data_IF_615003879615
#
_entry.id   IF_615003879615
#
_cell.length_a   1.000
_cell.length_b   1.000
_cell.length_c   1.000
_cell.angle_alpha   90.00
_cell.angle_beta   90.00
_cell.angle_gamma   90.00
#
_symmetry.space_group_name_H-M   'P 1'
#
loop_
_entity.id
_entity.type
_entity.pdbx_description
1 polymer ?
#
# COMPACT_ATOMS: atom_id res chain seq x y z
N UNK A 1 9.34 6.15 10.22
CA UNK A 1 9.98 5.64 11.53
C UNK A 1 9.72 4.11 11.22
N UNK A 2 10.19 3.10 10.95
CA UNK A 2 10.34 2.19 11.01
C UNK A 2 10.46 1.22 12.50
N UNK A 3 9.49 0.30 12.88
CA UNK A 3 9.32 -0.13 14.11
C UNK A 3 10.61 -1.23 14.66
N UNK A 4 11.77 -0.66 14.66
CA UNK A 4 12.65 -1.92 15.41
C UNK A 4 12.35 -1.95 16.99
N UNK A 5 11.84 -2.84 17.70
CA UNK A 5 11.96 -3.12 18.80
C UNK A 5 11.75 -4.34 19.60
N UNK A 6 12.36 -5.07 19.89
CA UNK A 6 12.32 -6.19 20.73
C UNK A 6 11.73 -5.50 22.17
N UNK A 7 10.76 -6.18 22.86
CA UNK A 7 10.38 -6.18 23.63
C UNK A 7 9.43 -7.03 24.58
N UNK A 8 9.64 -7.88 25.27
CA UNK A 8 9.55 -9.39 25.73
C UNK A 8 7.73 -9.06 25.37
N UNK A 9 7.16 -9.67 24.79
CA UNK A 9 5.66 -10.33 24.49
C UNK A 9 5.16 -10.76 26.19
N UNK A 10 4.37 -9.62 27.38
CA UNK A 10 3.45 -10.50 28.30
C UNK A 10 2.59 -10.15 27.65
N UNK A 11 1.55 -11.15 28.37
CA UNK A 11 0.01 -11.98 28.29
C UNK A 11 -1.15 -10.86 28.26
N UNK A 12 -1.07 -9.83 27.49
CA UNK A 12 -1.87 -8.50 27.96
C UNK A 12 -2.53 -8.13 26.27
N UNK A 13 -3.14 -8.80 25.92
CA UNK A 13 -3.82 -8.70 24.29
C UNK A 13 -4.07 -7.53 23.83
N UNK A 14 -4.93 -6.24 24.86
CA UNK A 14 -5.31 -5.30 24.92
C UNK A 14 -4.38 -4.32 25.13
N UNK A 15 -4.72 -3.04 24.07
CA UNK A 15 -3.91 -1.90 24.60
C UNK A 15 -3.86 -1.08 26.07
N UNK A 16 -2.28 -1.43 26.65
CA UNK A 16 -2.77 -0.79 27.83
C UNK A 16 -2.91 0.59 27.75
N UNK A 17 -3.65 1.24 29.00
CA UNK A 17 -4.30 2.59 28.86
C UNK A 17 -5.09 2.85 28.14
N UNK A 18 -5.99 2.14 27.10
CA UNK A 18 -6.65 2.79 26.23
C UNK A 18 -7.99 2.50 27.53
N UNK A 19 -9.44 3.28 27.65
CA UNK A 19 -10.73 3.17 28.12
C UNK A 19 -11.48 2.72 27.72
N UNK A 20 -11.54 0.91 27.46
CA UNK A 20 -12.74 0.83 26.49
C UNK A 20 -13.77 0.56 26.74
N UNK A 21 -14.34 1.28 27.72
CA UNK A 21 -15.72 1.94 28.09
C UNK A 21 -16.30 2.91 27.84
N UNK A 22 -15.45 3.58 26.81
CA UNK A 22 -15.75 5.02 26.18
C UNK A 22 -15.88 4.42 24.36
N UNK A 23 -15.87 3.10 24.40
CA UNK A 23 -15.83 2.41 23.08
C UNK A 23 -14.82 2.34 22.59
N UNK A 24 -14.25 1.57 21.20
CA UNK A 24 -13.45 1.43 20.67
C UNK A 24 -13.32 0.74 19.32
N UNK A 25 -12.66 1.62 17.93
CA UNK A 25 -12.38 0.67 16.92
C UNK A 25 -11.38 0.10 16.97
N UNK A 26 -11.23 -1.07 15.98
CA UNK A 26 -10.63 -2.35 16.43
C UNK A 26 -10.31 -2.85 15.62
N UNK A 27 -9.26 -3.28 14.62
CA UNK A 27 -8.66 -4.38 13.56
C UNK A 27 -8.57 -5.60 14.32
N UNK A 28 -9.36 -6.66 13.93
CA UNK A 28 -9.06 -8.24 14.49
C UNK A 28 -9.01 -8.92 13.22
N UNK A 29 -8.18 -10.04 13.43
CA UNK A 29 -7.12 -11.16 12.50
C UNK A 29 -7.69 -12.54 13.52
N UNK A 30 -8.38 -13.50 12.86
CA UNK A 30 -9.10 -14.89 13.22
C UNK A 30 -8.29 -15.71 12.21
N UNK A 31 -7.37 -17.15 12.90
CA UNK A 31 -7.10 -17.62 12.03
C UNK A 31 -7.25 -18.83 12.03
N UNK A 32 -7.63 -19.97 11.18
CA UNK A 32 -7.90 -21.68 10.67
C UNK A 32 -6.82 -22.01 11.90
N UNK A 33 -6.95 -23.18 12.10
CA UNK A 33 -6.17 -24.00 12.29
C UNK A 33 -5.63 -25.28 11.82
N UNK A 34 -4.05 -25.54 11.22
CA UNK A 34 -2.94 -24.38 11.76
C UNK A 34 -2.72 -23.53 10.64
N UNK A 35 -3.78 -23.22 10.02
CA UNK A 35 -3.60 -22.16 8.21
C UNK A 35 -4.08 -22.34 7.33
N UNK A 36 -5.17 -23.79 7.52
CA UNK A 36 -5.52 -24.42 6.29
C UNK A 36 -6.58 -23.63 5.20
N UNK A 37 -6.33 -23.62 3.97
CA UNK A 37 -7.10 -23.04 2.93
C UNK A 37 -8.39 -23.20 2.90
N UNK A 38 -9.36 -23.01 3.75
CA UNK A 38 -10.68 -23.73 3.80
C UNK A 38 -11.64 -23.25 3.28
N UNK A 39 -11.42 -21.29 3.22
CA UNK A 39 -12.20 -20.47 2.54
C UNK A 39 -12.25 -20.19 1.43
N UNK A 40 -11.42 -20.99 0.50
CA UNK A 40 -11.66 -20.73 -1.07
C UNK A 40 -9.98 -20.61 -1.46
N UNK A 41 -9.66 -19.89 -2.82
CA UNK A 41 -8.73 -19.40 -3.54
C UNK A 41 -8.63 -18.04 -3.79
N UNK A 42 -7.89 -17.58 -4.05
CA UNK A 42 -7.74 -15.94 -4.68
C UNK A 42 -7.26 -16.07 -5.84
N UNK A 43 -8.30 -15.15 -6.45
CA UNK A 43 -8.23 -15.00 -8.10
C UNK A 43 -9.00 -14.12 -8.35
N UNK A 44 -8.37 -13.12 -9.48
CA UNK A 44 -8.64 -11.79 -9.95
C UNK A 44 -8.60 -10.94 -8.88
N UNK A 45 -7.81 -10.81 -7.56
CA UNK A 45 -7.50 -9.81 -6.27
C UNK A 45 -9.16 -10.71 -5.79
N UNK A 46 -9.22 -11.73 -6.23
CA UNK A 46 -10.69 -11.60 -5.24
C UNK A 46 -11.02 -13.10 -4.28
N UNK A 47 -11.76 -13.46 -3.16
CA UNK A 47 -11.80 -14.82 -2.84
C UNK A 47 -12.85 -15.41 -3.93
N UNK A 48 -12.64 -16.47 -4.53
CA UNK A 48 -13.33 -18.04 -4.94
C UNK A 48 -13.56 -18.80 -3.86
N UNK A 49 -14.59 -18.19 -3.17
CA UNK A 49 -15.59 -18.93 -1.89
C UNK A 49 -15.44 -20.36 -2.06
N UNK A 50 -15.38 -21.20 -1.23
CA UNK A 50 -15.75 -22.66 -1.09
C UNK A 50 -17.18 -22.55 -0.16
N UNK A 51 -17.95 -23.81 -0.18
CA UNK A 51 -19.09 -23.29 0.80
C UNK A 51 -18.63 -22.93 1.99
N UNK A 52 -17.95 -23.29 2.65
CA UNK A 52 -17.75 -23.05 3.93
C UNK A 52 -16.95 -21.41 4.21
N UNK A 53 -16.57 -21.22 3.28
CA UNK A 53 -16.12 -19.57 2.74
C UNK A 53 -16.92 -18.40 2.83
N UNK A 54 -18.37 -19.14 2.09
CA UNK A 54 -19.43 -18.30 2.28
C UNK A 54 -20.60 -18.50 3.42
N UNK A 55 -20.21 -19.36 3.73
CA UNK A 55 -20.43 -19.37 5.65
C UNK A 55 -20.04 -18.46 6.60
N UNK A 56 -18.92 -18.65 6.15
CA UNK A 56 -17.87 -17.90 7.12
C UNK A 56 -18.65 -16.35 6.64
N UNK A 57 -18.71 -15.94 5.48
CA UNK A 57 -18.85 -14.67 5.33
C UNK A 57 -20.40 -14.18 5.80
N UNK A 58 -21.40 -14.90 5.94
CA UNK A 58 -22.68 -15.18 6.13
C UNK A 58 -22.77 -15.08 8.35
N UNK A 59 -21.50 -15.27 8.34
CA UNK A 59 -21.42 -15.25 9.83
C UNK A 59 -20.97 -14.05 10.57
N UNK A 60 -20.06 -13.75 9.53
CA UNK A 60 -19.67 -12.26 9.85
C UNK A 60 -20.84 -11.11 9.71
N UNK A 61 -21.57 -11.15 8.97
CA UNK A 61 -23.30 -10.79 8.88
C UNK A 61 -23.45 -10.95 9.88
N UNK A 62 -24.19 -11.39 10.33
CA UNK A 62 -24.74 -11.70 11.32
C UNK A 62 -24.10 -11.21 12.54
N UNK A 63 -22.56 -11.93 13.02
CA UNK A 63 -21.64 -11.03 14.16
C UNK A 63 -21.78 -9.81 13.93
N UNK A 64 -21.87 -8.89 12.51
CA UNK A 64 -21.77 -7.61 12.68
C UNK A 64 -23.15 -6.82 12.82
N UNK A 65 -24.50 -7.98 13.15
CA UNK A 65 -25.86 -7.40 13.64
C UNK A 65 -26.18 -7.84 15.26
N UNK A 66 -25.06 -7.88 15.88
CA UNK A 66 -25.14 -8.00 17.46
C UNK A 66 -25.16 -6.79 17.85
N UNK A 67 -26.47 -6.61 19.22
CA UNK A 67 -25.80 -5.70 19.90
C UNK A 67 -24.66 -4.92 20.52
N UNK A 68 -24.00 -3.41 20.12
CA UNK A 68 -23.00 -3.57 20.70
C UNK A 68 -21.49 -3.47 19.86
N UNK A 69 -22.12 -4.02 18.83
CA UNK A 69 -20.88 -4.45 17.71
C UNK A 69 -21.47 -3.49 16.32
N UNK A 70 -20.71 -3.13 15.93
CA UNK A 70 -20.59 -2.15 14.73
C UNK A 70 -19.64 -2.52 13.54
N UNK A 71 -19.99 -3.43 12.69
CA UNK A 71 -19.29 -3.59 11.67
C UNK A 71 -18.78 -3.05 10.51
N UNK A 72 -17.74 -2.10 10.36
CA UNK A 72 -17.25 -0.94 9.52
C UNK A 72 -17.00 -1.87 7.80
N UNK A 73 -16.09 -2.85 8.16
CA UNK A 73 -15.42 -3.76 6.82
C UNK A 73 -15.03 -4.77 7.06
N UNK A 74 -14.95 -6.13 6.13
CA UNK A 74 -14.15 -7.53 6.65
C UNK A 74 -13.85 -7.97 5.42
N UNK A 75 -12.37 -9.09 5.40
CA UNK A 75 -12.32 -10.00 4.15
C UNK A 75 -12.06 -11.26 4.88
N UNK A 76 -12.61 -11.92 4.00
CA UNK A 76 -12.64 -14.15 4.18
C UNK A 76 -11.62 -13.46 3.33
N UNK A 77 -10.08 -14.41 3.92
CA UNK A 77 -8.88 -14.66 3.05
C UNK A 77 -8.92 -16.37 3.12
N UNK A 78 -7.89 -17.22 2.12
CA UNK A 78 -7.94 -18.55 1.82
C UNK A 78 -8.42 -19.57 3.43
N UNK A 79 -7.54 -18.55 4.75
CA UNK A 79 -7.14 -19.48 5.63
C UNK A 79 -7.77 -18.52 6.85
N UNK A 80 -8.07 -17.11 6.62
CA UNK A 80 -7.93 -16.35 7.91
C UNK A 80 -9.50 -15.24 7.72
N UNK A 81 -9.94 -14.22 8.23
CA UNK A 81 -10.71 -13.61 8.33
C UNK A 81 -10.27 -12.03 8.73
N UNK A 82 -9.89 -11.02 8.55
CA UNK A 82 -10.06 -9.53 8.50
C UNK A 82 -11.11 -9.22 8.97
N UNK A 83 -11.31 -8.28 10.56
CA UNK A 83 -12.45 -7.53 10.48
C UNK A 83 -11.80 -6.14 11.00
N UNK A 84 -12.56 -5.12 10.55
CA UNK A 84 -12.87 -3.75 11.14
C UNK A 84 -14.29 -3.24 11.49
N UNK A 85 -14.35 -3.35 13.03
CA UNK A 85 -15.17 -3.28 13.81
C UNK A 85 -15.18 -1.84 14.40
N UNK A 86 -16.10 -1.37 15.61
CA UNK A 86 -16.61 -0.47 16.34
C UNK A 86 -17.31 -1.14 17.23
N UNK A 87 -16.52 -1.17 18.69
CA UNK A 87 -17.39 -1.29 19.72
C UNK A 87 -18.11 -0.18 20.07
N UNK A 88 -19.42 0.12 20.61
CA UNK A 88 -20.21 1.24 21.01
C UNK A 88 -20.57 1.53 22.56
N UNK A 89 -19.65 2.64 22.78
CA UNK A 89 -19.73 3.15 24.37
C UNK A 89 -21.07 2.71 24.96
N UNK A 90 -22.59 2.67 24.00
CA UNK A 90 -23.53 2.57 24.85
C UNK A 90 -23.83 1.45 25.62
N UNK A 91 -23.13 0.12 25.37
CA UNK A 91 -23.38 -1.00 26.03
C UNK A 91 -22.42 -1.28 26.66
N UNK A 92 -22.82 -1.86 28.04
CA UNK A 92 -22.44 -2.17 28.81
C UNK A 92 -20.99 -3.20 28.59
N UNK A 93 -19.78 -3.23 29.33
CA UNK A 93 -18.71 -3.53 29.22
C UNK A 93 -17.95 -4.01 27.70
N UNK A 94 -17.97 -3.06 26.57
CA UNK A 94 -17.91 -3.15 25.29
C UNK A 94 -16.76 -4.83 25.29
N UNK A 95 -15.63 -4.73 26.10
CA UNK A 95 -15.05 -6.07 25.57
C UNK A 95 -15.35 -7.22 26.21
N UNK A 96 -16.41 -7.34 26.92
CA UNK A 96 -17.32 -8.36 27.36
C UNK A 96 -18.25 -8.84 26.00
N UNK A 97 -18.85 -7.69 25.90
CA UNK A 97 -19.81 -7.69 24.22
C UNK A 97 -19.09 -8.46 22.87
N UNK A 98 -17.43 -8.11 22.97
CA UNK A 98 -16.58 -8.33 21.77
C UNK A 98 -16.34 -9.81 22.12
N UNK A 99 -16.01 -9.98 23.03
CA UNK A 99 -15.56 -11.75 23.49
C UNK A 99 -16.70 -13.00 23.14
N UNK A 100 -17.96 -12.24 23.92
CA UNK A 100 -19.18 -12.88 23.24
C UNK A 100 -19.64 -13.32 21.41
N UNK A 101 -19.25 -11.86 21.12
CA UNK A 101 -19.63 -11.76 19.55
C UNK A 101 -18.83 -12.74 18.94
N UNK A 102 -17.16 -12.71 19.46
CA UNK A 102 -16.56 -13.52 18.42
C UNK A 102 -16.43 -15.12 19.03
N UNK A 103 -16.57 -15.24 20.32
CA UNK A 103 -17.03 -16.67 20.80
C UNK A 103 -18.24 -17.14 19.36
N UNK A 104 -19.58 -16.49 20.00
CA UNK A 104 -20.33 -17.04 18.92
C UNK A 104 -20.02 -17.15 17.20
N UNK A 105 -19.10 -16.32 16.82
CA UNK A 105 -19.36 -16.32 15.50
C UNK A 105 -18.40 -17.53 15.37
N UNK A 106 -17.22 -17.64 15.93
CA UNK A 106 -16.46 -18.75 15.50
C UNK A 106 -17.06 -20.14 16.31
N UNK A 107 -17.71 -20.53 16.94
CA UNK A 107 -18.69 -21.76 16.94
C UNK A 107 -19.38 -21.69 16.58
N UNK A 108 -20.14 -21.17 15.70
CA UNK A 108 -21.15 -20.86 14.89
C UNK A 108 -20.27 -21.77 13.27
N UNK A 109 -19.18 -21.07 13.15
CA UNK A 109 -18.38 -21.07 11.79
C UNK A 109 -17.86 -22.82 11.75
N UNK A 110 -17.44 -23.43 13.22
CA UNK A 110 -17.42 -24.12 13.98
C UNK A 110 -18.01 -25.14 13.45
N UNK A 111 -19.42 -25.04 13.92
CA UNK A 111 -20.64 -26.15 13.17
C UNK A 111 -20.77 -26.15 11.84
N UNK A 112 -20.56 -25.06 10.85
CA UNK A 112 -20.82 -25.00 9.56
C UNK A 112 -19.74 -25.86 8.94
N UNK A 113 -18.26 -25.64 9.71
CA UNK A 113 -17.33 -26.57 8.73
C UNK A 113 -17.12 -27.93 8.99
N UNK A 114 -18.24 -28.43 10.40
CA UNK A 114 -18.14 -30.06 10.87
C UNK A 114 -19.25 -30.57 9.97
N UNK A 115 -20.44 -29.96 9.54
CA UNK A 115 -21.72 -30.29 8.85
C UNK A 115 -20.97 -30.30 7.56
N UNK A 116 -20.07 -29.12 6.55
CA UNK A 116 -20.04 -28.55 5.29
C UNK A 116 -18.99 -30.14 4.74
N UNK A 117 -17.68 -30.49 5.86
CA UNK A 117 -16.90 -31.43 5.56
C UNK A 117 -16.76 -32.59 6.19
N UNK A 118 -17.48 -32.86 7.29
CA UNK A 118 -18.04 -34.40 7.88
C UNK A 118 -16.48 -34.47 8.58
N UNK A 119 -15.27 -33.39 8.92
CA UNK A 119 -13.81 -33.36 9.61
C UNK A 119 -14.89 -33.12 11.05
N UNK A 120 -13.68 -34.00 11.95
CA UNK A 120 -13.59 -33.92 13.46
C UNK A 120 -12.21 -32.43 13.58
N UNK A 121 -12.47 -31.87 14.81
CA UNK A 121 -11.37 -31.02 15.05
C UNK A 121 -11.47 -29.79 15.10
N UNK A 122 -10.69 -28.90 15.46
CA UNK A 122 -10.92 -27.43 15.42
C UNK A 122 -10.77 -26.71 14.14
N UNK A 123 -12.15 -26.00 13.74
CA UNK A 123 -11.86 -24.67 12.77
C UNK A 123 -10.86 -23.91 13.07
N UNK A 124 -10.19 -23.26 14.13
CA UNK A 124 -9.75 -21.90 14.42
C UNK A 124 -8.78 -22.31 15.32
N UNK A 125 -7.69 -21.44 15.12
CA UNK A 125 -6.26 -21.04 16.39
C UNK A 125 -7.02 -20.37 17.72
N UNK A 126 -6.80 -21.14 18.51
CA UNK A 126 -7.07 -20.26 20.15
C UNK A 126 -6.71 -19.25 20.21
N UNK A 127 -8.12 -18.48 20.74
CA UNK A 127 -8.09 -16.63 20.53
C UNK A 127 -8.43 -15.94 19.25
N UNK A 128 -7.63 -14.80 19.23
CA UNK A 128 -7.32 -13.90 17.88
C UNK A 128 -6.35 -12.83 18.38
N UNK A 129 -5.94 -11.97 17.35
CA UNK A 129 -5.23 -11.09 16.74
C UNK A 129 -6.44 -9.55 16.99
N UNK A 130 -5.80 -8.53 17.77
CA UNK A 130 -6.53 -7.44 17.71
C UNK A 130 -5.78 -6.13 18.14
N UNK A 131 -6.09 -5.10 17.44
CA UNK A 131 -5.38 -4.07 17.65
C UNK A 131 -6.03 -2.67 17.43
N UNK A 132 -6.16 -1.71 18.51
CA UNK A 132 -7.57 -0.39 18.29
C UNK A 132 -6.54 0.45 17.63
N UNK A 133 -7.56 1.21 16.94
CA UNK A 133 -7.45 2.63 15.46
C UNK A 133 -7.86 3.36 16.56
N UNK A 134 -6.48 4.43 16.89
CA UNK A 134 -7.19 5.63 17.64
C UNK A 134 -7.21 6.44 16.63
N UNK A 135 -7.39 7.03 15.82
CA UNK A 135 -7.52 7.86 14.64
C UNK A 135 -8.23 7.40 13.34
N UNK A 136 -9.01 8.71 12.98
CA UNK A 136 -9.64 8.47 11.52
C UNK A 136 -8.57 7.93 10.70
N UNK A 137 -7.36 8.36 10.64
CA UNK A 137 -6.44 7.67 9.09
C UNK A 137 -5.92 6.21 9.80
N UNK A 138 -5.63 6.18 10.86
CA UNK A 138 -5.79 4.50 10.78
C UNK A 138 -6.87 3.54 10.69
N UNK A 139 -8.08 4.12 10.95
CA UNK A 139 -9.24 3.70 10.54
C UNK A 139 -9.04 3.13 9.20
N UNK A 140 -8.96 4.58 8.19
CA UNK A 140 -8.84 4.31 6.58
C UNK A 140 -7.55 3.58 5.87
N UNK A 141 -6.33 3.47 7.01
CA UNK A 141 -5.30 2.77 6.57
C UNK A 141 -5.70 1.64 6.83
N UNK A 142 -6.32 1.16 7.66
CA UNK A 142 -6.88 -0.18 8.23
C UNK A 142 -8.05 -1.21 6.94
N UNK A 143 -8.84 -0.26 6.43
CA UNK A 143 -9.84 -0.02 5.39
C UNK A 143 -9.40 -0.68 4.47
N UNK A 144 -8.30 0.42 3.99
CA UNK A 144 -7.38 -0.09 2.94
C UNK A 144 -6.59 -1.74 2.30
N UNK A 145 -6.09 -1.49 3.95
CA UNK A 145 -5.36 -2.94 4.29
C UNK A 145 -6.34 -4.48 3.91
N UNK A 146 -7.28 -4.28 4.55
CA UNK A 146 -8.37 -5.14 4.37
C UNK A 146 -9.23 -5.47 2.88
N UNK A 147 -9.07 -4.17 2.03
CA UNK A 147 -9.68 -3.93 0.82
C UNK A 147 -8.50 -4.77 -0.56
N UNK A 148 -7.56 -4.25 0.03
CA UNK A 148 -6.09 -4.83 -0.71
C UNK A 148 -5.30 -6.14 -0.39
N UNK A 149 -6.13 -6.57 0.52
CA UNK A 149 -5.11 -7.97 0.97
C UNK A 149 -5.57 -8.90 0.13
N UNK A 150 -6.53 -9.25 -0.45
CA UNK A 150 -6.98 -10.52 -1.47
C UNK A 150 -5.71 -10.38 -2.30
N UNK A 151 -5.57 -9.30 -3.31
CA UNK A 151 -4.65 -8.68 -4.52
C UNK A 151 -3.05 -8.52 -3.96
N UNK A 152 -2.66 -8.31 -2.44
CA UNK A 152 -1.32 -8.63 -1.63
C UNK A 152 -1.28 -10.21 -1.70
N UNK A 153 -2.23 -10.68 -2.02
CA UNK A 153 -2.00 -12.07 -1.10
C UNK A 153 -1.58 -12.78 -2.79
N UNK A 154 -2.03 -12.70 -3.77
CA UNK A 154 -2.23 -12.48 -5.27
C UNK A 154 -0.70 -12.52 -5.56
N UNK A 155 -0.51 -10.80 -5.49
CA UNK A 155 0.73 -10.79 -6.16
C UNK A 155 2.28 -10.87 -5.16
N UNK A 156 1.81 -12.00 -3.88
CA UNK A 156 2.87 -12.63 -3.25
C UNK A 156 3.08 -14.17 -3.29
N UNK A 157 1.67 -14.66 -3.84
CA UNK A 157 1.77 -16.53 -4.16
C UNK A 157 1.78 -16.77 -5.41
N UNK A 158 0.34 -16.19 -5.91
CA UNK A 158 -0.19 -16.87 -7.47
C UNK A 158 1.03 -15.82 -8.59
N UNK A 159 1.90 -14.81 -8.00
CA UNK A 159 2.38 -13.65 -9.18
C UNK A 159 3.19 -13.18 -8.57
N UNK A 160 4.35 -13.84 -7.61
CA UNK A 160 5.23 -13.58 -7.10
C UNK A 160 6.42 -12.55 -8.13
N UNK A 161 6.52 -12.29 -9.60
CA UNK A 161 7.16 -11.91 -10.18
C UNK A 161 7.18 -10.15 -10.39
N UNK A 162 5.55 -9.95 -9.79
CA UNK A 162 4.94 -8.07 -9.89
C UNK A 162 6.33 -7.65 -8.59
N UNK A 163 6.21 -8.46 -7.48
CA UNK A 163 6.70 -8.06 -6.16
C UNK A 163 8.10 -8.56 -6.09
N UNK A 164 9.09 -9.24 -7.01
CA UNK A 164 10.35 -9.48 -7.21
C UNK A 164 11.20 -8.24 -7.18
N UNK A 165 12.19 -8.37 -6.75
CA UNK A 165 13.10 -6.68 -6.35
C UNK A 165 13.95 -7.47 -7.21
N UNK A 166 14.34 -5.89 -8.33
CA UNK A 166 15.50 -6.58 -9.39
C UNK A 166 16.23 -5.65 -8.92
N UNK A 167 17.68 -6.67 -9.25
CA UNK A 167 19.25 -6.19 -8.56
C UNK A 167 20.31 -6.76 -9.57
N UNK A 168 20.84 -5.68 -9.76
CA UNK A 168 20.67 -4.37 -10.39
C UNK A 168 19.38 -4.13 -11.45
N UNK A 169 18.77 -3.10 -11.34
CA UNK A 169 17.90 -2.25 -12.75
C UNK A 169 19.04 -2.65 -14.00
N UNK A 170 18.78 -2.93 -14.80
CA UNK A 170 19.27 -2.76 -16.43
C UNK A 170 18.75 -1.75 -16.73
N UNK A 171 18.86 -1.00 -16.79
CA UNK A 171 18.22 0.42 -17.69
C UNK A 171 18.80 1.31 -18.40
N UNK A 172 18.68 1.62 -19.69
CA UNK A 172 19.49 2.26 -20.14
C UNK A 172 19.40 4.21 -19.99
N UNK A 173 17.95 4.83 -19.48
CA UNK A 173 18.27 5.76 -18.15
C UNK A 173 18.71 5.80 -16.98
N UNK A 174 19.58 4.69 -16.85
CA UNK A 174 20.05 4.22 -15.22
C UNK A 174 21.66 4.56 -15.46
N UNK A 175 22.57 5.20 -15.08
CA UNK A 175 23.78 5.13 -15.09
C UNK A 175 24.17 4.43 -14.61
N UNK A 176 25.61 3.54 -15.97
CA UNK A 176 25.96 1.83 -15.96
C UNK A 176 26.94 2.18 -14.11
N UNK A 177 27.42 3.39 -13.72
CA UNK A 177 27.84 3.27 -12.49
C UNK A 177 27.20 3.53 -10.88
N UNK A 178 26.25 3.62 -11.38
CA UNK A 178 25.18 3.57 -10.36
C UNK A 178 24.66 2.11 -10.15
N UNK A 179 24.41 1.90 -8.94
CA UNK A 179 23.65 0.84 -8.21
C UNK A 179 22.27 1.40 -7.84
N UNK A 180 21.42 0.21 -8.62
CA UNK A 180 19.62 0.50 -8.36
C UNK A 180 19.06 -0.49 -7.80
N UNK A 181 18.16 -0.81 -7.02
CA UNK A 181 16.97 -1.68 -6.79
C UNK A 181 15.96 -0.95 -7.51
N UNK A 182 14.56 -2.13 -7.60
CA UNK A 182 13.50 -1.60 -8.16
C UNK A 182 12.64 -2.91 -7.64
N UNK A 183 11.67 -2.22 -7.54
CA UNK A 183 10.09 -3.70 -7.81
C UNK A 183 8.90 -3.13 -8.60
N UNK A 184 8.43 -3.74 -8.96
CA UNK A 184 6.87 -3.39 -10.04
C UNK A 184 7.94 -3.65 -11.36
N UNK A 185 7.41 -2.66 -11.69
CA UNK A 185 7.49 -2.72 -13.73
C UNK A 185 8.60 -1.88 -14.23
N UNK A 186 9.60 -2.16 -13.55
CA UNK A 186 11.10 -1.23 -13.40
C UNK A 186 11.41 -1.23 -15.34
N UNK A 187 10.91 -1.85 -16.44
CA UNK A 187 11.14 -1.65 -17.79
C UNK A 187 9.91 -0.19 -18.21
N UNK A 188 9.43 0.16 -17.26
CA UNK A 188 8.84 1.98 -17.47
C UNK A 188 10.40 2.67 -17.74
N UNK A 189 11.30 2.32 -16.97
CA UNK A 189 12.63 3.14 -17.06
C UNK A 189 13.47 3.38 -18.89
N UNK A 190 13.25 1.77 -19.57
CA UNK A 190 13.31 1.83 -20.72
C UNK A 190 12.54 2.13 -22.10
N UNK A 191 11.22 2.13 -21.35
CA UNK A 191 10.41 2.70 -22.53
C UNK A 191 10.46 3.97 -23.38
N UNK A 192 9.62 4.01 -24.22
CA UNK A 192 9.89 5.05 -25.60
C UNK A 192 8.90 6.13 -24.96
N UNK A 193 8.10 5.97 -23.52
CA UNK A 193 7.19 7.12 -23.31
C UNK A 193 7.56 8.48 -22.43
N UNK A 194 8.09 9.45 -22.64
CA UNK A 194 8.76 10.69 -22.17
C UNK A 194 7.93 10.76 -20.73
N UNK A 195 9.18 10.86 -19.56
CA UNK A 195 8.95 11.64 -18.13
C UNK A 195 8.91 12.90 -17.58
N UNK A 196 8.33 12.63 -16.83
CA UNK A 196 7.99 14.07 -15.69
C UNK A 196 8.54 14.13 -14.88
N UNK A 197 9.72 14.34 -14.51
CA UNK A 197 10.49 14.72 -12.83
C UNK A 197 9.22 16.01 -12.21
N UNK A 198 8.72 15.34 -11.25
CA UNK A 198 7.66 16.31 -10.38
C UNK A 198 8.64 16.76 -8.96
N UNK A 199 9.00 18.07 -9.01
CA UNK A 199 8.94 18.61 -7.81
C UNK A 199 8.04 19.77 -7.20
N UNK A 200 7.06 19.30 -6.42
CA UNK A 200 6.46 20.59 -5.61
C UNK A 200 6.49 20.74 -4.69
N UNK A 201 6.76 22.30 -4.57
CA UNK A 201 7.48 22.56 -3.28
C UNK A 201 6.29 22.63 -1.54
N UNK A 202 6.95 22.43 -0.76
CA UNK A 202 6.11 22.34 0.51
C UNK A 202 5.08 23.52 1.06
N UNK A 203 5.57 24.58 0.22
CA UNK A 203 5.58 26.42 0.64
C UNK A 203 4.26 26.24 -0.26
N UNK A 204 3.72 25.84 -0.93
CA UNK A 204 2.35 25.97 -1.47
C UNK A 204 1.04 25.91 -0.82
N UNK A 205 0.37 26.89 -1.00
CA UNK A 205 -1.18 26.85 -0.47
C UNK A 205 -1.82 25.16 -1.20
N UNK A 206 -3.06 25.45 -0.32
CA UNK A 206 -3.51 24.41 -0.99
C UNK A 206 -4.52 24.69 -2.23
N UNK A 207 -4.63 25.56 -2.63
CA UNK A 207 -5.37 26.46 -3.55
C UNK A 207 -4.38 25.90 -5.40
N UNK A 208 -3.18 26.67 -4.62
CA UNK A 208 -2.02 25.72 -5.61
C UNK A 208 -1.45 25.03 -5.89
N UNK A 209 -2.11 23.57 -4.99
CA UNK A 209 -1.39 22.37 -4.81
C UNK A 209 -2.87 21.65 -6.07
N UNK A 210 -4.08 22.24 -5.70
CA UNK A 210 -5.23 21.91 -6.79
C UNK A 210 -4.86 22.10 -7.91
N UNK A 211 -4.63 23.55 -8.43
CA UNK A 211 -4.10 24.24 -9.60
C UNK A 211 -2.88 23.04 -10.60
N UNK A 212 -1.53 22.81 -9.23
CA UNK A 212 -1.31 21.59 -10.17
C UNK A 212 -1.39 20.54 -10.31
N UNK A 213 -2.35 20.12 -9.86
CA UNK A 213 -2.72 18.73 -10.26
C UNK A 213 -3.76 18.86 -11.26
N UNK A 214 -4.39 19.47 -11.01
CA UNK A 214 -5.43 20.06 -12.29
C UNK A 214 -4.23 20.36 -13.92
N UNK A 215 -3.02 20.67 -13.43
CA UNK A 215 -2.42 20.20 -14.93
C UNK A 215 -2.13 19.26 -14.97
N UNK A 216 -1.73 18.59 -14.15
CA UNK A 216 -0.96 17.14 -14.33
C UNK A 216 -2.36 15.85 -14.64
N UNK A 217 -3.14 16.55 -14.46
CA UNK A 217 -4.46 15.64 -14.84
C UNK A 217 -4.36 15.34 -16.05
N UNK A 218 -4.51 16.56 -16.69
CA UNK A 218 -4.28 16.80 -18.43
C UNK A 218 -3.21 16.13 -19.48
N UNK A 219 -2.02 15.64 -18.41
CA UNK A 219 -1.19 14.89 -18.81
C UNK A 219 -0.83 13.69 -18.80
N UNK A 220 -1.49 12.82 -17.98
CA UNK A 220 -2.20 11.45 -17.51
C UNK A 220 -2.12 10.74 -18.86
N UNK A 221 -1.08 9.57 -19.28
CA UNK A 221 -1.04 8.73 -20.09
C UNK A 221 -0.23 9.51 -21.56
N UNK A 222 0.23 10.70 -21.24
CA UNK A 222 1.43 10.89 -21.97
C UNK A 222 2.72 10.84 -21.60
N UNK A 223 2.73 10.65 -20.26
CA UNK A 223 3.86 10.32 -19.78
C UNK A 223 3.93 9.44 -18.71
N UNK A 224 5.18 9.43 -18.00
CA UNK A 224 5.96 8.25 -17.19
C UNK A 224 6.16 9.62 -15.99
N UNK A 225 5.46 9.42 -14.89
CA UNK A 225 6.11 10.56 -13.76
C UNK A 225 6.26 9.94 -12.67
N UNK A 226 7.89 10.80 -12.44
CA UNK A 226 9.18 10.34 -11.75
C UNK A 226 9.37 11.20 -10.18
N UNK A 227 9.45 10.49 -9.29
CA UNK A 227 9.79 11.60 -7.43
C UNK A 227 9.97 10.48 -6.80
N UNK A 228 9.87 11.55 -5.39
CA UNK A 228 10.13 10.68 -4.27
C UNK A 228 9.11 10.94 -3.46
N UNK A 229 7.55 11.44 -3.85
CA UNK A 229 6.54 11.93 -2.99
C UNK A 229 6.53 11.75 -1.84
N UNK A 230 7.35 13.55 -1.44
CA UNK A 230 7.38 13.60 -0.03
C UNK A 230 6.52 15.05 0.09
N UNK A 231 6.74 15.79 -0.29
CA UNK A 231 5.84 16.78 -0.22
C UNK A 231 4.16 16.86 -0.28
N UNK A 232 3.54 17.38 0.56
CA UNK A 232 2.26 17.57 0.66
C UNK A 232 1.44 17.31 -1.01
N UNK A 233 2.17 18.06 -2.19
CA UNK A 233 1.97 18.61 -3.24
C UNK A 233 2.28 17.43 -4.13
N UNK A 234 3.32 16.97 -3.39
CA UNK A 234 3.69 16.08 -4.54
C UNK A 234 2.68 14.59 -3.99
N UNK A 235 2.46 14.30 -2.63
CA UNK A 235 1.78 13.55 -2.64
C UNK A 235 0.22 13.43 -3.15
N UNK A 236 -0.39 14.28 -3.22
CA UNK A 236 -1.27 14.89 -3.60
C UNK A 236 -1.80 14.57 -5.57
N UNK A 237 -0.39 14.69 -5.94
CA UNK A 237 -0.11 14.42 -7.27
C UNK A 237 0.06 12.79 -7.59
N UNK A 238 0.64 11.90 -6.56
CA UNK A 238 0.86 10.70 -6.69
C UNK A 238 -0.40 10.04 -6.23
N UNK A 239 -1.57 10.43 -5.63
CA UNK A 239 -2.87 10.22 -5.32
C UNK A 239 -3.72 10.62 -6.59
N UNK A 240 -3.62 11.24 -7.41
CA UNK A 240 -4.20 11.37 -8.45
C UNK A 240 -3.44 10.50 -9.21
N UNK A 241 -2.36 10.05 -9.88
CA UNK A 241 -1.95 9.66 -11.05
C UNK A 241 -2.47 7.89 -10.34
N UNK A 242 -2.26 7.43 -9.14
CA UNK A 242 -2.49 6.14 -8.71
C UNK A 242 -4.52 5.93 -8.83
N UNK A 243 -5.03 6.89 -8.88
CA UNK A 243 -6.47 6.75 -9.28
C UNK A 243 -7.12 7.22 -10.75
N UNK A 244 -5.97 8.09 -11.02
CA UNK A 244 -6.46 7.77 -12.54
C UNK A 244 -5.49 7.46 -13.52
N UNK A 245 -5.33 6.46 -13.25
CA UNK A 245 -4.33 5.41 -13.83
C UNK A 245 -3.15 5.69 -14.55
N UNK A 246 -2.37 6.88 -14.22
CA UNK A 246 -1.09 6.92 -14.46
C UNK A 246 -0.01 6.29 -14.32
N UNK A 247 0.90 6.42 -14.89
CA UNK A 247 2.64 5.72 -14.98
C UNK A 247 3.30 6.62 -14.28
N UNK A 248 3.67 5.95 -12.82
CA UNK A 248 4.51 5.96 -12.07
C UNK A 248 5.38 5.56 -11.16
N UNK A 249 6.71 6.13 -11.21
CA UNK A 249 7.79 5.63 -10.70
C UNK A 249 8.19 6.03 -9.08
N UNK A 250 8.46 6.15 -8.20
CA UNK A 250 8.85 6.05 -6.67
C UNK A 250 10.27 5.83 -6.54
N UNK A 251 11.37 6.68 -6.11
CA UNK A 251 12.64 6.97 -5.96
C UNK A 251 12.55 6.84 -3.99
N UNK A 252 13.12 5.63 -3.70
CA UNK A 252 12.67 6.17 -2.36
C UNK A 252 14.38 7.24 -1.53
N UNK A 253 14.12 7.61 -0.65
CA UNK A 253 15.33 8.78 -0.45
C UNK A 253 16.52 7.49 0.45
N UNK A 254 16.03 6.23 0.61
CA UNK A 254 17.01 5.32 1.30
C UNK A 254 17.05 3.83 0.41
N UNK A 255 18.01 3.46 1.01
CA UNK A 255 18.00 1.91 -0.07
C UNK A 255 17.12 0.86 0.25
N UNK A 256 16.57 -0.13 -0.61
CA UNK A 256 16.16 -1.05 -0.39
C UNK A 256 16.51 -2.11 -0.09
N UNK A 257 15.63 -2.47 1.29
CA UNK A 257 16.47 -4.01 1.83
C UNK A 257 15.74 -5.13 0.87
N UNK A 258 16.27 -5.88 1.04
CA UNK A 258 16.36 -7.67 0.32
C UNK A 258 14.67 -7.80 0.74
N UNK A 259 13.73 -7.56 1.90
CA UNK A 259 12.92 -7.94 2.69
C UNK A 259 11.48 -7.04 2.09
N UNK A 260 11.95 -5.89 1.37
CA UNK A 260 11.04 -4.51 1.22
C UNK A 260 9.49 -4.89 1.39
N UNK A 261 8.89 -4.24 2.12
CA UNK A 261 7.24 -4.60 1.96
C UNK A 261 6.56 -3.52 1.28
N UNK A 262 6.32 -3.82 0.12
CA UNK A 262 5.03 -2.83 -0.52
C UNK A 262 4.17 -2.42 -0.23
N UNK A 263 3.81 -0.74 0.00
CA UNK A 263 2.47 -0.38 0.48
C UNK A 263 1.32 -0.63 -0.58
N UNK A 264 0.19 -0.97 0.16
CA UNK A 264 -1.13 -1.66 -0.38
C UNK A 264 -1.20 -0.69 -1.20
N UNK A 265 -0.95 0.82 -1.41
CA UNK A 265 -1.48 2.00 -2.26
C UNK A 265 -1.22 1.69 -3.89
N UNK A 266 0.27 0.77 -3.80
CA UNK A 266 0.97 0.61 -4.64
C UNK A 266 0.43 -0.67 -5.91
N UNK A 267 -0.12 -1.34 -4.81
CA UNK A 267 -0.54 -2.83 -5.44
C UNK A 267 -0.83 -2.83 -6.95
N UNK A 268 -2.12 -2.20 -6.74
CA UNK A 268 -2.61 -2.32 -8.14
C UNK A 268 -2.16 -1.30 -9.28
N UNK A 269 -1.43 -0.21 -8.97
CA UNK A 269 -0.49 -0.06 -10.19
C UNK A 269 0.16 -1.06 -10.57
N UNK A 270 1.25 -1.47 -9.90
CA UNK A 270 2.25 -2.30 -10.53
C UNK A 270 1.06 -3.76 -10.79
N UNK A 271 0.40 -4.29 -10.54
CA UNK A 271 -0.44 -5.50 -11.08
C UNK A 271 -0.79 -4.74 -12.35
N UNK A 272 -1.18 -3.47 -12.65
CA UNK A 272 -1.53 -2.93 -13.96
C UNK A 272 -0.09 -2.61 -15.39
N UNK A 273 0.17 -3.19 -14.51
CA UNK A 273 1.74 -2.59 -15.09
C UNK A 273 2.28 -1.40 -15.43
N UNK A 274 1.65 -0.14 -14.77
CA UNK A 274 1.81 1.03 -14.39
C UNK A 274 2.89 1.94 -13.56
N UNK A 275 2.70 1.10 -12.25
CA UNK A 275 4.30 1.43 -11.41
C UNK A 275 5.50 0.84 -10.94
N UNK A 276 6.64 1.80 -10.54
CA UNK A 276 7.98 0.69 -10.11
C UNK A 276 8.04 1.85 -8.68
N UNK A 277 8.58 1.14 -7.94
CA UNK A 277 9.67 1.97 -6.71
C UNK A 277 10.73 1.43 -6.81
N UNK A 278 12.03 2.38 -7.00
CA UNK A 278 13.55 1.81 -6.96
C UNK A 278 14.17 3.13 -6.05
N UNK A 279 15.51 2.69 -5.89
CA UNK A 279 16.03 3.06 -5.05
C UNK A 279 17.75 3.08 -5.07
N UNK A 280 18.32 4.28 -4.90
CA UNK A 280 19.62 3.82 -5.20
C UNK A 280 20.79 3.85 -4.15
N UNK A 281 21.51 2.52 -4.36
CA UNK A 281 22.36 1.80 -3.43
C UNK A 281 22.01 0.98 -2.38
N UNK A 282 22.96 -0.01 -1.75
CA UNK A 282 22.59 -0.73 -0.81
C UNK A 282 22.85 -0.38 0.41
N UNK A 283 23.49 0.30 0.98
CA UNK A 283 23.52 0.76 2.28
C UNK A 283 22.36 1.86 2.90
N UNK A 284 21.79 1.62 3.81
CA UNK A 284 21.07 2.40 4.64
C UNK A 284 21.43 3.81 4.55
N UNK A 285 20.69 5.01 3.91
CA UNK A 285 21.03 5.98 4.09
C UNK A 285 19.71 6.99 5.19
N UNK A 286 20.37 7.36 6.14
CA UNK A 286 19.16 7.98 6.99
C UNK A 286 18.35 8.88 6.48
N UNK A 287 16.94 9.21 6.97
CA UNK A 287 15.95 10.27 6.03
C UNK A 287 16.46 11.82 6.48
N UNK A 288 17.29 11.70 5.20
CA UNK A 288 17.81 13.26 5.54
C UNK A 288 17.76 14.27 4.16
N UNK A 289 17.32 15.83 4.45
CA UNK A 289 17.20 16.99 3.59
C UNK A 289 18.27 16.49 2.39
N UNK A 290 19.21 16.25 2.52
CA UNK A 290 20.50 15.60 1.61
C UNK A 290 19.78 14.47 0.77
N UNK A 291 19.49 13.56 1.69
CA UNK A 291 18.89 12.20 0.57
C UNK A 291 17.56 12.67 0.05
N UNK A 292 16.76 13.71 0.43
CA UNK A 292 15.65 13.99 -0.11
C UNK A 292 16.33 15.11 -1.50
N UNK A 293 17.15 15.88 -1.45
CA UNK A 293 17.96 16.36 -2.49
C UNK A 293 18.05 15.65 -3.51
N UNK A 294 19.08 14.62 -3.57
CA UNK A 294 19.49 13.43 -4.22
C UNK A 294 18.66 12.97 -4.96
N UNK A 295 17.46 12.37 -4.27
CA UNK A 295 16.04 11.99 -5.30
C UNK A 295 15.42 12.96 -6.15
N UNK A 296 15.43 14.20 -5.66
CA UNK A 296 15.03 15.51 -7.07
C UNK A 296 16.64 15.68 -8.10
N UNK A 297 17.37 15.58 -7.87
CA UNK A 297 18.30 15.24 -8.79
C UNK A 297 18.41 14.18 -9.39
N UNK A 298 18.61 13.17 -9.07
CA UNK A 298 18.49 11.54 -9.46
C UNK A 298 16.97 11.72 -10.82
N UNK A 299 15.56 11.97 -9.93
CA UNK A 299 14.46 12.02 -10.91
C UNK A 299 14.82 13.14 -12.20
N UNK A 300 15.24 14.54 -12.18
CA UNK A 300 15.21 15.02 -12.87
C UNK A 300 16.66 14.64 -14.04
N UNK A 301 17.56 13.94 -13.42
CA UNK A 301 18.53 12.97 -14.53
C UNK A 301 17.72 11.94 -15.44
N UNK A 302 17.16 11.20 -14.99
CA UNK A 302 16.74 10.10 -15.45
C UNK A 302 15.22 10.54 -16.38
N UNK A 303 14.41 11.53 -16.17
CA UNK A 303 13.56 12.01 -16.92
C UNK A 303 14.13 13.03 -17.96
N UNK A 304 15.26 13.07 -18.30
CA UNK A 304 16.21 13.92 -19.05
C UNK A 304 16.88 13.43 -20.05
N UNK A 305 17.13 12.06 -19.45
CA UNK A 305 17.98 11.09 -20.54
C UNK A 305 17.19 10.71 -21.74
N UNK A 306 18.26 10.65 -22.90
CA UNK A 306 18.10 10.25 -24.27
C UNK A 306 18.66 9.40 -24.76
N UNK A 307 17.91 8.10 -25.45
CA UNK A 307 18.93 6.96 -26.03
C UNK A 307 19.72 8.08 -27.13
N UNK A 308 20.99 6.77 -26.92
CA UNK A 308 22.15 7.43 -27.63
C UNK A 308 23.38 8.70 -26.66
N UNK A 309 23.28 9.22 -25.64
CA UNK A 309 24.41 9.53 -25.11
C UNK A 309 24.85 9.22 -23.85
N UNK A 310 25.73 8.09 -24.23
CA UNK A 310 26.84 8.41 -23.16
C UNK A 310 27.86 9.95 -23.41
N UNK A 311 28.25 10.65 -22.46
CA UNK A 311 29.09 11.71 -22.28
C UNK A 311 28.76 12.78 -22.79
N UNK A 312 27.88 13.87 -22.56
CA UNK A 312 28.34 15.08 -22.11
C UNK A 312 27.26 15.78 -20.52
N UNK A 313 28.44 16.83 -20.19
CA UNK A 313 27.88 17.47 -19.46
C UNK A 313 26.89 18.70 -19.97
N UNK A 314 26.52 18.69 -20.15
CA UNK A 314 25.18 19.28 -20.91
C UNK A 314 24.37 19.55 -20.03
N UNK A 315 23.97 21.27 -20.01
CA UNK A 315 23.13 21.94 -19.29
C UNK A 315 21.69 21.55 -19.01
N UNK A 316 21.58 20.88 -17.54
CA UNK A 316 20.11 20.88 -16.95
C UNK A 316 19.39 21.84 -17.44
N UNK A 317 18.44 21.80 -18.12
CA UNK A 317 17.24 22.49 -19.13
C UNK A 317 16.17 22.40 -18.28
N UNK A 318 15.15 23.67 -17.75
CA UNK A 318 14.19 23.66 -16.87
C UNK A 318 13.38 23.63 -17.51
N UNK A 319 11.86 22.75 -17.21
CA UNK A 319 10.94 22.87 -17.60
C UNK A 319 9.61 23.99 -17.10
N UNK A 320 8.68 24.47 -17.95
CA UNK A 320 8.04 26.21 -17.54
C UNK A 320 7.73 25.82 -15.96
N UNK A 321 8.47 27.18 -15.56
CA UNK A 321 7.59 27.36 -14.38
C UNK A 321 6.89 28.51 -14.11
N UNK A 322 5.13 27.85 -13.26
CA UNK A 322 4.22 28.04 -12.77
C UNK A 322 4.10 27.82 -11.90
N UNK A 323 4.88 29.25 -11.32
CA UNK A 323 5.07 29.56 -9.20
C UNK A 323 6.13 28.54 -8.87
N UNK A 324 5.60 28.64 -7.85
CA UNK A 324 6.98 28.00 -6.96
C UNK A 324 7.30 26.48 -6.87
N UNK A 325 6.23 25.55 -8.40
CA UNK A 325 6.20 24.45 -8.52
C UNK A 325 7.39 24.39 -9.88
N UNK A 326 7.97 23.49 -9.86
CA UNK A 326 9.28 23.02 -10.93
C UNK A 326 8.87 21.56 -10.99
N UNK A 327 8.63 21.58 -13.11
CA UNK A 327 8.52 20.17 -13.28
C UNK A 327 9.83 20.02 -14.69
N UNK A 328 10.42 18.72 -14.40
CA UNK A 328 10.91 19.08 -16.37
C UNK A 328 10.75 18.14 -16.82
N UNK A 329 10.24 18.56 -18.28
CA UNK A 329 10.11 17.79 -19.26
C UNK A 329 11.62 17.38 -20.03
N UNK A 330 11.85 16.04 -20.63
CA UNK A 330 12.08 15.71 -21.84
C UNK A 330 12.17 16.89 -23.04
N UNK A 331 12.90 17.23 -23.93
CA UNK A 331 12.66 18.29 -24.51
C UNK A 331 11.68 17.99 -25.83
N UNK A 332 10.93 18.85 -25.87
CA UNK A 332 9.86 18.09 -26.76
C UNK A 332 9.58 19.58 -28.05
N UNK A 333 8.93 19.94 -29.03
CA UNK A 333 10.09 20.65 -30.00
C UNK A 333 9.49 22.24 -29.34
N UNK A 334 9.83 23.59 -29.56
CA UNK A 334 9.67 24.97 -28.90
C UNK A 334 7.98 25.31 -30.01
N UNK A 335 7.50 25.17 -29.03
CA UNK A 335 5.83 25.92 -29.64
C UNK A 335 6.47 27.48 -29.77
N UNK A 336 7.40 27.90 -30.46
CA UNK A 336 8.27 28.73 -30.70
C UNK A 336 6.49 30.21 -30.75
N UNK A 337 6.32 31.34 -29.64
CA UNK A 337 4.96 32.34 -29.64
C UNK A 337 4.81 32.42 -30.92
#
# INVERSE_FOLDING_TARGET
MGFAGKKEIHHFRRFRGYDYSRGAALFITIVTNPRRRLFGEIVDAKLRKTQLGLAVERRIVEMGQMPGIRLFNSVVMPDHVHLQLHLRSEFPEPLVTLGRAIGAFKSLCAKDFHELTGESGSLWQQGYHDWICQSAEMIAAVNRYIDYNPLKFELRYNQPEFLAIHEPIAAWRLSPDEFWRGIGVVDLLDGDTPFIALRISRKLSARQIDEAVARIRRRIGDYVFIGGWISPGEKAVRDLLLADKGKIIQILPSAMPHDYKVGSMWLEAIRDCRAAIIARGNSEVEFSRAACLEVNEAAARIASASDGMATASGGIRTGAALGKAVYWLPEGPKLVS
#
